data_IF_001409917655
#
_entry.id   IF_001409917655
#
_cell.length_a   1.000
_cell.length_b   1.000
_cell.length_c   1.000
_cell.angle_alpha   90.00
_cell.angle_beta   90.00
_cell.angle_gamma   90.00
#
_symmetry.space_group_name_H-M   'P 1'
#
loop_
_entity.id
_entity.type
_entity.pdbx_description
1 polymer ?
#
# COMPACT_ATOMS: atom_id res chain seq x y z
N UNK A 1 -30.88 -12.83 -4.30
CA UNK A 1 -29.25 -12.78 -4.50
C UNK A 1 -28.81 -11.15 -5.21
N UNK A 2 -28.95 -10.06 -4.46
CA UNK A 2 -28.31 -9.21 -5.31
C UNK A 2 -26.63 -9.36 -5.61
N UNK A 3 -26.26 -8.94 -6.77
CA UNK A 3 -25.18 -8.58 -7.73
C UNK A 3 -24.33 -8.13 -6.79
N UNK A 4 -23.44 -8.40 -6.62
CA UNK A 4 -22.43 -7.48 -5.93
C UNK A 4 -21.84 -7.24 -6.90
N UNK A 5 -22.05 -5.57 -7.88
CA UNK A 5 -21.11 -5.10 -8.55
C UNK A 5 -19.98 -5.03 -8.65
N UNK A 6 -19.79 -5.97 -9.66
CA UNK A 6 -17.94 -5.87 -9.72
C UNK A 6 -17.38 -4.35 -9.75
N UNK A 7 -16.64 -3.62 -9.16
CA UNK A 7 -16.13 -2.86 -9.13
C UNK A 7 -14.86 -3.16 -9.88
N UNK A 8 -14.35 -2.44 -11.09
CA UNK A 8 -13.04 -2.10 -11.55
C UNK A 8 -11.69 -1.51 -11.08
N UNK A 9 -10.89 -2.27 -11.47
CA UNK A 9 -9.69 -1.62 -10.98
C UNK A 9 -9.72 -0.50 -10.82
N UNK A 10 -9.69 0.13 -12.59
CA UNK A 10 -9.64 1.58 -12.83
C UNK A 10 -10.73 2.44 -11.49
N UNK A 11 -12.43 1.83 -11.20
CA UNK A 11 -12.87 2.03 -10.08
C UNK A 11 -12.12 2.95 -8.91
N UNK A 12 -11.40 1.51 -8.20
CA UNK A 12 -10.39 1.76 -7.13
C UNK A 12 -10.07 2.69 -6.69
N UNK A 13 -9.06 3.07 -8.53
CA UNK A 13 -8.39 4.34 -8.10
C UNK A 13 -9.03 5.68 -8.11
N UNK A 14 -10.08 5.67 -8.61
CA UNK A 14 -11.17 6.76 -8.59
C UNK A 14 -11.58 7.16 -7.02
N UNK A 15 -11.53 6.58 -6.00
CA UNK A 15 -12.47 6.40 -4.74
C UNK A 15 -11.68 7.59 -3.78
N UNK A 16 -12.07 8.73 -3.11
CA UNK A 16 -11.46 9.76 -2.89
C UNK A 16 -10.79 9.36 -1.19
N UNK A 17 -9.71 9.60 -1.14
CA UNK A 17 -8.69 9.52 -0.33
C UNK A 17 -9.00 10.65 0.55
N UNK A 18 -10.08 10.55 2.20
CA UNK A 18 -10.03 11.85 2.89
C UNK A 18 -9.38 12.38 3.78
N UNK A 19 -9.13 10.85 4.41
CA UNK A 19 -7.95 10.82 5.70
C UNK A 19 -7.22 9.88 5.56
N UNK A 20 -5.77 9.99 5.97
CA UNK A 20 -5.12 8.64 6.27
C UNK A 20 -4.00 8.94 7.44
N UNK A 21 -3.57 7.85 8.07
CA UNK A 21 -2.59 7.83 8.99
C UNK A 21 -1.52 6.72 8.67
N UNK A 22 -0.46 7.91 8.86
CA UNK A 22 0.73 7.92 8.73
C UNK A 22 1.57 6.64 9.39
N UNK A 23 2.37 5.74 9.04
CA UNK A 23 3.07 4.31 9.88
C UNK A 23 4.56 4.84 9.77
N UNK A 24 4.69 4.67 11.02
CA UNK A 24 6.17 4.29 11.56
C UNK A 24 6.99 2.98 10.76
N UNK A 25 8.04 3.70 9.70
CA UNK A 25 8.57 3.04 8.94
C UNK A 25 10.48 2.42 9.55
N UNK A 26 10.61 3.10 10.72
CA UNK A 26 12.07 2.92 11.05
C UNK A 26 11.99 0.93 11.63
N UNK A 27 11.42 1.06 12.04
CA UNK A 27 11.32 -0.32 12.47
C UNK A 27 11.43 -1.79 11.09
N UNK A 28 10.67 -1.18 10.03
CA UNK A 28 10.94 -1.44 8.91
C UNK A 28 12.65 -1.80 8.20
N UNK A 29 12.68 -0.22 7.95
CA UNK A 29 14.51 0.09 7.60
C UNK A 29 14.98 -0.86 8.34
N UNK A 30 15.20 -0.86 9.26
CA UNK A 30 15.85 -1.61 10.19
C UNK A 30 16.23 -3.55 9.77
N UNK A 31 15.32 -3.80 9.39
CA UNK A 31 15.48 -5.35 8.79
C UNK A 31 15.81 -5.39 7.25
N UNK A 32 15.71 -3.85 6.80
CA UNK A 32 16.42 -3.73 5.27
C UNK A 32 18.13 -3.41 5.51
N UNK A 33 18.30 -2.65 6.32
CA UNK A 33 20.21 -2.47 6.28
C UNK A 33 20.20 -4.03 6.93
N UNK A 34 19.81 -4.90 7.87
CA UNK A 34 20.53 -5.73 7.82
C UNK A 34 20.48 -6.89 7.00
N UNK A 35 19.64 -6.95 6.34
CA UNK A 35 19.14 -7.67 4.80
C UNK A 35 20.72 -7.59 3.64
N UNK A 36 20.58 -6.05 3.80
CA UNK A 36 21.50 -5.61 2.86
C UNK A 36 22.95 -5.41 3.34
N UNK A 37 23.52 -5.92 4.81
CA UNK A 37 24.58 -6.31 5.14
C UNK A 37 24.97 -8.01 5.33
N UNK A 38 23.57 -8.87 4.34
CA UNK A 38 23.55 -9.94 4.55
C UNK A 38 23.36 -10.37 3.00
N UNK A 39 24.02 -9.52 2.22
CA UNK A 39 23.83 -9.14 0.43
C UNK A 39 22.35 -9.92 -0.35
N UNK A 40 21.10 -9.47 0.68
CA UNK A 40 20.05 -10.21 0.14
C UNK A 40 19.52 -9.17 -1.07
N UNK A 41 19.41 -10.22 -2.16
CA UNK A 41 18.96 -9.47 -3.42
C UNK A 41 17.40 -8.45 -3.32
N UNK A 42 16.89 -9.10 -2.04
CA UNK A 42 15.47 -8.18 -2.22
C UNK A 42 15.29 -6.66 -1.79
N UNK A 43 16.09 -6.21 -1.21
CA UNK A 43 16.52 -4.89 -0.93
C UNK A 43 17.21 -4.40 -2.16
N UNK A 44 17.26 -4.86 -3.29
CA UNK A 44 17.96 -3.66 -4.47
C UNK A 44 16.53 -3.74 -5.67
N UNK A 45 15.38 -4.55 -5.17
CA UNK A 45 14.46 -4.01 -6.34
C UNK A 45 13.42 -3.47 -5.45
N UNK A 46 12.64 -2.06 -5.46
CA UNK A 46 11.71 -1.58 -5.07
C UNK A 46 10.30 -2.72 -4.76
N UNK A 47 9.75 -3.46 -5.64
CA UNK A 47 8.48 -3.97 -5.23
C UNK A 47 9.00 -5.43 -4.29
N UNK A 48 9.94 -5.58 -4.83
CA UNK A 48 10.29 -6.98 -3.46
C UNK A 48 10.75 -6.13 -2.30
N UNK A 49 10.79 -4.84 -1.76
CA UNK A 49 11.09 -4.60 -0.65
C UNK A 49 9.62 -4.25 -0.20
N UNK A 50 8.55 -3.68 -1.10
CA UNK A 50 7.31 -3.39 -0.63
C UNK A 50 6.65 -4.72 -0.01
N UNK A 51 6.71 -5.98 -1.16
CA UNK A 51 6.38 -7.17 -0.53
C UNK A 51 6.85 -7.68 0.26
N UNK A 52 8.12 -7.69 1.20
CA UNK A 52 8.15 -7.54 2.23
C UNK A 52 7.47 -6.60 3.26
N UNK A 53 7.75 -5.74 3.10
CA UNK A 53 6.53 -4.53 4.52
C UNK A 53 5.48 -5.29 4.63
N UNK A 54 4.37 -5.71 3.71
CA UNK A 54 3.09 -5.98 4.09
C UNK A 54 2.93 -7.60 3.02
N UNK A 55 1.70 -7.95 3.88
CA UNK A 55 0.80 -9.28 3.13
C UNK A 55 -0.41 -8.46 2.47
N UNK A 56 -0.54 -9.21 1.88
CA UNK A 56 -1.82 -8.46 0.79
C UNK A 56 -3.04 -9.00 0.84
N UNK A 57 -3.75 -9.38 2.17
CA UNK A 57 -5.26 -10.43 2.22
C UNK A 57 -6.35 -10.15 1.24
N UNK A 58 -6.22 -9.07 -0.08
CA UNK A 58 -7.63 -9.04 -0.35
C UNK A 58 -7.82 -9.94 -1.58
N UNK A 59 -9.27 -9.81 -1.64
CA UNK A 59 -10.14 -10.42 -2.93
C UNK A 59 -9.24 -9.80 -4.41
N UNK A 60 -8.95 -8.85 -4.23
CA UNK A 60 -8.65 -7.66 -5.42
C UNK A 60 -7.48 -6.61 -4.92
N UNK A 61 -6.49 -6.87 -5.12
CA UNK A 61 -5.07 -5.74 -5.12
C UNK A 61 -4.61 -4.75 -6.76
N UNK A 62 -4.79 -4.05 -6.39
CA UNK A 62 -4.26 -2.92 -7.42
C UNK A 62 -2.82 -2.24 -6.75
N UNK A 63 -1.47 -2.18 -7.54
CA UNK A 63 -0.59 -1.56 -7.26
C UNK A 63 -0.08 -0.75 -9.04
N UNK A 64 0.17 0.52 -8.52
CA UNK A 64 0.19 1.88 -9.49
C UNK A 64 1.90 2.16 -8.91
N UNK A 65 2.10 2.17 -9.84
CA UNK A 65 3.95 2.58 -9.77
C UNK A 65 3.92 4.17 -10.43
N UNK A 66 4.30 4.46 -9.67
CA UNK A 66 4.68 6.13 -10.43
C UNK A 66 6.35 6.66 -10.02
N UNK A 67 7.40 6.65 -11.02
CA UNK A 67 8.44 7.16 -11.05
C UNK A 67 8.96 7.82 -12.03
N UNK A 68 9.96 9.09 -11.89
CA UNK A 68 10.43 10.13 -12.20
C UNK A 68 11.61 9.34 -13.58
N UNK A 69 11.36 10.04 -14.55
CA UNK A 69 12.44 9.73 -15.55
C UNK A 69 13.01 8.16 -15.90
N UNK A 70 13.67 7.84 -16.75
CA UNK A 70 14.49 6.37 -17.22
C UNK A 70 15.02 5.27 -15.25
N UNK A 71 15.38 5.80 -15.12
CA UNK A 71 16.10 5.54 -13.90
C UNK A 71 15.91 6.42 -12.47
N UNK A 72 14.48 5.84 -12.23
CA UNK A 72 13.73 6.64 -10.67
C UNK A 72 14.67 5.65 -9.28
N UNK A 73 15.17 7.48 -9.27
CA UNK A 73 15.53 7.02 -7.55
C UNK A 73 14.57 6.75 -6.48
N UNK A 74 13.59 7.46 -6.65
CA UNK A 74 12.28 7.64 -5.89
C UNK A 74 11.07 6.90 -6.49
N UNK A 75 10.36 6.34 -5.92
CA UNK A 75 9.08 5.94 -6.78
C UNK A 75 7.76 6.47 -5.45
N UNK A 76 6.54 6.32 -6.01
CA UNK A 76 5.11 6.62 -5.17
C UNK A 76 4.52 5.09 -5.75
N UNK A 77 4.36 4.51 -5.03
CA UNK A 77 3.63 3.36 -4.86
C UNK A 77 2.35 3.82 -4.31
N UNK A 78 0.85 3.19 -4.87
CA UNK A 78 -0.51 3.15 -4.16
C UNK A 78 -0.58 1.57 -4.27
N UNK A 79 -0.86 1.26 -3.33
CA UNK A 79 -1.65 -0.21 -3.09
C UNK A 79 -3.24 0.06 -3.22
N UNK A 80 -3.89 -0.93 -3.58
CA UNK A 80 -5.57 -0.83 -2.83
C UNK A 80 -5.38 -2.24 -3.13
N UNK A 81 -6.37 -2.99 -2.05
CA UNK A 81 -6.66 -3.95 -1.54
C UNK A 81 -8.30 -3.95 -1.79
N UNK A 82 -9.12 -4.62 -2.19
CA UNK A 82 -11.00 -4.77 -1.88
C UNK A 82 -11.36 -6.06 -1.53
N UNK A 83 -12.25 -6.15 -1.06
CA UNK A 83 -13.10 -7.39 -1.00
C UNK A 83 -12.46 -8.24 0.25
N UNK A 84 -12.31 -7.53 1.31
CA UNK A 84 -11.39 -7.84 2.64
C UNK A 84 -12.70 -8.98 3.03
N UNK A 85 -12.58 -10.03 3.59
CA UNK A 85 -13.84 -11.03 4.24
C UNK A 85 -14.36 -10.95 5.56
N UNK A 86 -13.70 -9.49 6.27
CA UNK A 86 -14.53 -9.49 7.36
C UNK A 86 -15.63 -8.37 7.90
N UNK A 87 -15.84 -8.38 8.41
CA UNK A 87 -17.60 -7.61 8.64
C UNK A 87 -17.68 -6.16 8.40
N UNK A 88 -16.49 -5.61 8.98
CA UNK A 88 -16.18 -3.88 8.89
C UNK A 88 -16.00 -3.47 7.51
N UNK A 89 -14.69 -3.82 7.60
CA UNK A 89 -13.46 -3.32 6.81
C UNK A 89 -13.52 -4.40 5.43
N UNK A 90 -14.10 -3.16 4.31
CA UNK A 90 -14.25 -3.49 3.03
C UNK A 90 -12.90 -3.80 2.43
N UNK A 91 -11.58 -2.48 2.20
CA UNK A 91 -10.52 -2.27 1.80
C UNK A 91 -9.95 -1.32 2.33
N UNK A 92 -8.68 -1.38 1.74
CA UNK A 92 -7.88 -0.50 2.53
C UNK A 92 -6.73 -0.07 1.15
N UNK A 93 -6.30 1.02 1.41
CA UNK A 93 -5.47 1.97 0.66
C UNK A 93 -3.82 2.56 1.09
N UNK A 94 -3.06 2.04 0.89
CA UNK A 94 -1.89 2.56 1.30
C UNK A 94 -1.38 3.42 0.20
N UNK A 95 -0.70 4.62 0.53
CA UNK A 95 0.03 5.16 -0.07
C UNK A 95 1.90 5.38 0.43
N UNK A 96 2.82 4.62 -0.50
CA UNK A 96 3.92 4.47 -0.10
C UNK A 96 5.27 5.51 -1.35
N UNK A 97 5.61 6.10 -0.22
CA UNK A 97 7.16 6.48 -1.22
C UNK A 97 8.35 5.90 -0.46
N UNK A 98 8.87 5.28 -1.65
CA UNK A 98 9.99 4.25 -1.56
C UNK A 98 11.49 5.38 -1.74
N UNK A 99 12.23 4.95 -1.74
CA UNK A 99 13.50 5.65 -1.91
C UNK A 99 15.43 4.88 -1.80
N UNK A 100 15.91 5.27 -3.01
CA UNK A 100 17.34 4.59 -3.26
C UNK A 100 18.25 4.95 -2.54
N UNK A 101 19.07 4.74 -1.79
CA UNK A 101 20.13 5.15 -1.34
C UNK A 101 21.16 4.87 -2.25
N UNK A 102 22.59 5.82 -1.96
CA UNK A 102 23.58 5.58 -2.72
C UNK A 102 24.42 4.62 -3.04
N UNK A 103 23.63 3.12 -1.83
CA UNK A 103 24.70 1.71 -2.39
C UNK A 103 23.26 0.92 -3.21
N UNK A 104 22.67 1.67 -3.56
CA UNK A 104 21.25 1.01 -4.31
C UNK A 104 20.41 -0.18 -3.47
N UNK A 105 20.28 0.28 -2.42
CA UNK A 105 19.42 -0.08 -1.07
C UNK A 105 17.97 0.96 -1.76
N UNK A 106 16.88 -0.02 -1.34
CA UNK A 106 16.10 0.86 -1.28
C UNK A 106 15.17 0.70 -0.22
N UNK A 107 14.40 1.75 0.52
CA UNK A 107 14.14 2.29 1.90
C UNK A 107 12.84 2.72 1.99
N UNK A 108 12.16 2.69 2.67
CA UNK A 108 10.69 3.09 2.90
C UNK A 108 11.13 4.61 3.67
N UNK A 109 10.30 5.65 3.09
CA UNK A 109 10.53 6.74 3.09
C UNK A 109 9.03 7.57 4.18
N UNK A 110 8.43 7.16 3.55
CA UNK A 110 6.82 7.39 4.06
C UNK A 110 5.77 6.27 3.63
N UNK A 111 4.63 5.75 4.53
CA UNK A 111 3.43 5.32 4.45
C UNK A 111 2.34 5.82 5.09
N UNK A 112 1.35 5.89 4.16
CA UNK A 112 -0.15 6.74 4.42
C UNK A 112 -0.82 5.37 4.03
N UNK A 113 -1.96 4.92 5.52
CA UNK A 113 -2.98 3.73 5.35
C UNK A 113 -4.58 4.38 5.16
N UNK A 114 -5.78 4.19 4.89
CA UNK A 114 -6.87 4.23 5.00
C UNK A 114 -7.73 3.26 4.79
N UNK A 115 -8.69 3.38 5.28
CA UNK A 115 -9.28 1.77 5.14
C UNK A 115 -11.01 2.42 4.46
N UNK A 116 -11.79 1.57 3.61
CA UNK A 116 -13.38 2.27 3.40
C UNK A 116 -14.04 0.74 3.98
N UNK A 117 -15.13 1.03 4.94
CA UNK A 117 -15.95 0.24 5.16
C UNK A 117 -17.06 -0.46 4.25
N UNK A 118 -17.47 -1.76 4.26
CA UNK A 118 -19.03 -2.35 3.51
C UNK A 118 -19.75 -0.73 3.68
N UNK A 119 -20.81 -1.35 2.74
CA UNK A 119 -21.88 -0.43 2.44
C UNK A 119 -22.91 -0.62 3.68
N UNK A 120 -23.63 0.61 4.26
CA UNK A 120 -24.16 0.26 5.17
C UNK A 120 -23.19 0.07 7.16
N UNK A 121 -22.09 0.12 6.71
CA UNK A 121 -20.97 0.21 8.21
C UNK A 121 -20.35 1.30 8.13
N UNK A 122 -20.96 2.38 8.13
CA UNK A 122 -19.99 3.89 7.83
C UNK A 122 -19.44 3.90 6.24
N UNK A 123 -18.34 4.63 6.26
CA UNK A 123 -18.23 6.10 5.10
C UNK A 123 -17.70 4.48 3.91
N UNK A 124 -17.44 5.24 2.45
CA UNK A 124 -17.47 4.39 1.63
C UNK A 124 -16.26 5.00 0.63
N UNK A 125 -15.91 6.11 0.97
CA UNK A 125 -14.18 6.73 0.71
C UNK A 125 -13.39 5.98 1.93
N UNK A 126 -12.33 6.45 1.43
CA UNK A 126 -11.13 5.87 2.08
C UNK A 126 -10.79 6.82 3.32
N UNK A 127 -11.00 6.49 4.37
CA UNK A 127 -10.62 7.32 5.64
C UNK A 127 -9.99 6.61 6.92
N UNK A 128 -9.12 7.38 8.10
CA UNK A 128 -9.38 6.80 9.07
C UNK A 128 -10.52 6.41 10.21
N UNK A 129 -11.61 6.89 9.77
CA UNK A 129 -12.54 6.74 10.64
C UNK A 129 -13.49 5.43 10.76
N UNK A 130 -13.67 5.12 11.55
CA UNK A 130 -14.39 4.03 12.21
C UNK A 130 -15.29 3.06 11.29
N UNK A 131 -15.31 1.87 10.72
CA UNK A 131 -16.30 1.41 10.23
C UNK A 131 -17.24 1.02 11.28
N UNK A 132 -18.59 0.98 11.05
CA UNK A 132 -19.62 1.10 12.49
C UNK A 132 -20.18 -0.93 12.01
#
# INVERSE_FOLDING_TARGET
MQSASKVSAIDLLSIKVTSSKSIAVAKFNKKVDIAARQDAQWVKDPISVIRKYNYWPGRTAVIFIDGDGEHPSTYKITIIYDGFSGDSVRGQHDEITIVQNQLDIWHLKSIKTSWRCWSGRGHTDYSIEPCA
#
